data_IF_159543784360
#
_entry.id   IF_159543784360
#
_cell.length_a   1.000
_cell.length_b   1.000
_cell.length_c   1.000
_cell.angle_alpha   90.00
_cell.angle_beta   90.00
_cell.angle_gamma   90.00
#
_symmetry.space_group_name_H-M   'P 1'
#
loop_
_entity.id
_entity.type
_entity.pdbx_description
1 polymer ?
#
# COMPACT_ATOMS: atom_id res chain seq x y z
N UNK A 1 28.70 -12.65 29.96
CA UNK A 1 30.33 -12.52 29.42
C UNK A 1 30.74 -14.27 28.49
N UNK A 2 29.26 -14.38 27.24
CA UNK A 2 29.52 -15.56 26.51
C UNK A 2 29.23 -15.37 25.13
N UNK A 3 30.14 -14.88 24.08
CA UNK A 3 30.27 -14.68 23.25
C UNK A 3 30.32 -15.42 22.61
N UNK A 4 30.19 -15.71 21.15
CA UNK A 4 30.17 -15.83 19.86
C UNK A 4 30.42 -17.62 20.03
N UNK A 5 29.76 -18.20 18.81
CA UNK A 5 30.01 -19.10 18.05
C UNK A 5 28.60 -19.50 17.23
N UNK A 6 28.34 -19.22 15.88
CA UNK A 6 28.59 -19.72 14.94
C UNK A 6 28.15 -18.49 14.35
N UNK A 7 29.54 -18.64 12.89
CA UNK A 7 30.06 -18.09 11.87
C UNK A 7 30.56 -19.10 11.04
N UNK A 8 29.30 -19.63 9.62
CA UNK A 8 29.75 -20.70 8.81
C UNK A 8 29.43 -20.96 8.10
N UNK A 9 28.72 -20.43 6.53
CA UNK A 9 30.30 -20.25 5.66
C UNK A 9 29.19 -20.26 3.98
N UNK A 10 29.85 -19.88 2.97
CA UNK A 10 29.58 -18.88 1.61
C UNK A 10 29.34 -20.33 0.95
N UNK A 11 28.58 -20.40 -0.21
CA UNK A 11 28.51 -21.19 -1.42
C UNK A 11 27.76 -20.43 -2.72
N UNK A 12 28.92 -19.76 -3.20
CA UNK A 12 28.66 -19.54 -4.53
C UNK A 12 28.66 -20.10 -5.22
N UNK A 13 27.05 -20.36 -6.44
CA UNK A 13 27.10 -20.94 -7.58
C UNK A 13 26.17 -20.26 -8.42
N UNK A 14 27.20 -20.19 -9.35
CA UNK A 14 26.15 -19.46 -10.74
C UNK A 14 26.42 -20.61 -11.60
N UNK A 15 25.03 -20.55 -12.33
CA UNK A 15 24.16 -21.12 -13.59
C UNK A 15 24.00 -20.16 -14.39
N UNK A 16 24.90 -19.92 -15.76
CA UNK A 16 24.11 -19.62 -16.98
C UNK A 16 23.22 -21.03 -17.85
N UNK A 17 21.62 -20.48 -18.14
CA UNK A 17 21.26 -21.13 -19.22
C UNK A 17 20.52 -20.00 -19.90
N UNK A 18 21.31 -20.32 -20.99
CA UNK A 18 20.63 -20.02 -22.71
C UNK A 18 19.99 -21.06 -23.11
N UNK A 19 18.63 -20.17 -23.97
CA UNK A 19 18.03 -20.76 -25.50
C UNK A 19 17.08 -22.04 -24.94
N UNK A 20 15.90 -21.93 -25.28
CA UNK A 20 15.13 -21.74 -26.87
C UNK A 20 13.99 -20.96 -26.30
N UNK A 21 13.26 -19.85 -27.84
CA UNK A 21 12.46 -19.44 -27.81
C UNK A 21 11.67 -21.11 -28.73
N UNK A 22 10.30 -20.78 -28.51
CA UNK A 22 9.39 -21.75 -29.99
C UNK A 22 8.41 -21.42 -29.41
N UNK A 23 7.63 -20.01 -29.75
CA UNK A 23 6.37 -19.95 -29.28
C UNK A 23 4.74 -21.17 -30.80
N UNK A 24 3.97 -20.92 -30.44
CA UNK A 24 2.33 -21.35 -31.10
C UNK A 24 1.52 -20.65 -30.42
N UNK A 25 0.85 -19.48 -31.13
CA UNK A 25 -0.19 -18.92 -30.78
C UNK A 25 -0.60 -17.61 -31.68
N UNK A 26 -0.69 -18.12 -32.91
CA UNK A 26 -0.86 -17.66 -34.06
C UNK A 26 -1.97 -16.31 -34.50
N UNK A 27 -1.68 -15.55 -35.28
CA UNK A 27 -2.23 -14.62 -35.97
C UNK A 27 -1.84 -13.97 -37.77
N UNK A 28 -2.03 -15.39 -38.03
CA UNK A 28 -1.47 -15.19 -39.85
C UNK A 28 -2.84 -14.53 -40.74
N UNK A 29 -2.79 -13.33 -41.03
CA UNK A 29 -3.70 -12.65 -42.24
C UNK A 29 -2.27 -12.64 -43.65
N UNK A 30 -2.16 -13.73 -44.02
CA UNK A 30 -1.09 -13.73 -45.60
C UNK A 30 -2.18 -13.68 -46.02
N UNK A 31 -1.72 -13.58 -47.28
CA UNK A 31 -1.64 -13.79 -48.89
C UNK A 31 0.10 -14.17 -49.11
N UNK A 32 0.87 -14.88 -49.36
CA UNK A 32 0.37 -16.31 -50.56
C UNK A 32 1.70 -17.21 -50.91
N UNK A 33 1.63 -18.37 -51.63
CA UNK A 33 1.74 -19.46 -50.72
C UNK A 33 2.62 -20.58 -51.21
N UNK A 34 2.62 -21.96 -50.57
CA UNK A 34 3.90 -22.64 -50.97
C UNK A 34 2.97 -23.80 -50.20
N UNK A 35 2.72 -25.24 -50.47
CA UNK A 35 1.57 -25.79 -50.65
C UNK A 35 1.71 -27.35 -49.96
N UNK A 36 0.71 -28.11 -49.55
CA UNK A 36 0.09 -29.61 -49.18
C UNK A 36 0.67 -29.98 -48.22
N UNK A 37 0.66 -31.28 -47.91
CA UNK A 37 -0.87 -31.26 -47.27
C UNK A 37 -0.37 -32.30 -46.13
N UNK A 38 -1.30 -32.65 -44.92
CA UNK A 38 -1.73 -33.75 -44.43
C UNK A 38 -1.88 -33.87 -42.63
N UNK A 39 -3.33 -33.22 -42.33
CA UNK A 39 -3.83 -33.83 -41.30
C UNK A 39 -3.72 -35.53 -41.08
N UNK A 40 -3.01 -35.94 -40.67
CA UNK A 40 -2.49 -37.75 -39.88
C UNK A 40 -3.52 -37.69 -38.40
N UNK A 41 -4.49 -37.54 -38.30
CA UNK A 41 -5.19 -37.96 -36.89
C UNK A 41 -4.67 -39.41 -36.28
N UNK A 42 -4.82 -39.56 -35.28
CA UNK A 42 -5.50 -40.28 -34.44
C UNK A 42 -6.30 -40.15 -33.41
N UNK A 43 -7.43 -39.90 -32.80
CA UNK A 43 -8.39 -40.40 -31.56
C UNK A 43 -7.40 -41.17 -30.46
N UNK A 44 -7.51 -41.29 -29.15
CA UNK A 44 -7.88 -42.82 -27.84
C UNK A 44 -7.93 -41.94 -26.75
N UNK A 45 -9.01 -42.03 -25.93
CA UNK A 45 -9.14 -41.53 -24.68
C UNK A 45 -8.39 -42.97 -24.00
N UNK A 46 -8.14 -42.76 -22.61
CA UNK A 46 -8.34 -43.29 -21.51
C UNK A 46 -7.45 -43.72 -20.70
N UNK A 47 -7.59 -43.62 -18.99
CA UNK A 47 -6.39 -44.04 -17.68
C UNK A 47 -5.44 -43.74 -17.68
N UNK A 48 -5.52 -42.93 -16.42
CA UNK A 48 -4.26 -43.39 -15.31
C UNK A 48 -3.99 -42.47 -14.22
N UNK A 49 -4.78 -42.43 -13.66
CA UNK A 49 -4.48 -41.85 -11.62
C UNK A 49 -3.18 -42.69 -11.53
N UNK A 50 -2.22 -41.12 -11.17
CA UNK A 50 -0.98 -41.39 -10.00
C UNK A 50 -1.57 -40.02 -9.11
N UNK A 51 -2.28 -39.95 -7.72
CA UNK A 51 -1.69 -39.23 -7.02
C UNK A 51 -0.30 -39.55 -6.36
N UNK A 52 0.58 -38.47 -6.30
CA UNK A 52 1.25 -38.31 -5.14
C UNK A 52 1.04 -37.01 -4.84
N UNK A 53 0.87 -36.93 -2.82
CA UNK A 53 1.00 -36.06 -2.64
C UNK A 53 2.62 -35.72 -2.06
N UNK A 54 2.64 -34.49 -2.59
CA UNK A 54 3.94 -33.74 -2.18
C UNK A 54 3.82 -32.56 -1.52
N UNK A 55 3.76 -32.61 -0.21
CA UNK A 55 4.49 -31.93 0.79
C UNK A 55 5.39 -30.55 0.33
N UNK A 56 4.44 -29.00 0.18
CA UNK A 56 5.33 -28.07 0.08
C UNK A 56 5.38 -27.69 1.02
N UNK A 57 6.36 -27.68 1.58
CA UNK A 57 7.14 -26.45 3.06
C UNK A 57 6.46 -25.01 2.77
N UNK A 58 6.58 -23.70 3.54
CA UNK A 58 6.69 -22.65 4.05
C UNK A 58 6.21 -22.03 2.70
N UNK A 59 5.77 -20.93 3.19
CA UNK A 59 5.33 -19.22 2.99
C UNK A 59 5.37 -18.65 1.93
N UNK A 60 4.72 -18.83 0.47
CA UNK A 60 4.79 -18.07 -0.06
C UNK A 60 3.25 -16.78 0.45
N UNK A 61 3.71 -16.14 0.96
CA UNK A 61 3.25 -15.08 1.31
C UNK A 61 3.16 -14.47 -0.11
N UNK A 62 1.36 -13.94 -0.52
CA UNK A 62 1.11 -13.65 -1.42
C UNK A 62 1.34 -11.82 -1.70
N UNK A 63 3.15 -11.45 -2.04
CA UNK A 63 3.29 -10.19 -1.92
C UNK A 63 2.34 -9.65 -2.77
N UNK A 64 1.99 -8.11 -2.44
CA UNK A 64 1.03 -7.47 -2.54
C UNK A 64 0.82 -6.94 -4.96
N UNK A 65 -0.51 -7.26 -4.96
CA UNK A 65 -0.48 -7.18 -6.22
C UNK A 65 0.11 -5.77 -7.05
N UNK A 66 1.39 -5.63 -7.46
CA UNK A 66 2.28 -4.39 -7.84
C UNK A 66 1.01 -3.27 -8.50
N UNK A 67 1.47 -2.50 -7.96
CA UNK A 67 0.82 -0.73 -8.24
C UNK A 67 -0.24 -0.89 -7.95
N UNK A 68 -1.35 -1.48 -7.31
CA UNK A 68 -2.62 -1.33 -6.69
C UNK A 68 -2.96 0.19 -6.37
N UNK A 69 -2.05 0.27 -5.68
CA UNK A 69 -2.30 1.87 -5.15
C UNK A 69 -2.15 3.07 -5.99
N UNK A 70 -1.12 2.84 -6.87
CA UNK A 70 -1.20 4.07 -7.81
C UNK A 70 -1.85 3.86 -9.11
N UNK A 71 -2.80 2.60 -8.99
CA UNK A 71 -3.91 2.46 -9.57
C UNK A 71 -5.39 3.42 -9.42
N UNK A 72 -5.56 3.02 -7.92
CA UNK A 72 -6.38 3.33 -7.12
C UNK A 72 -6.34 5.68 -7.23
N UNK A 73 -5.62 5.35 -7.31
CA UNK A 73 -4.96 6.52 -7.49
C UNK A 73 -5.56 7.71 -8.17
N UNK A 74 -5.78 7.12 -9.60
CA UNK A 74 -6.40 7.30 -10.76
C UNK A 74 -7.62 7.30 -11.02
N UNK A 75 -8.48 6.80 -10.38
CA UNK A 75 -9.98 6.49 -10.26
C UNK A 75 -10.40 7.92 -10.49
N UNK A 76 -11.67 7.88 -10.49
CA UNK A 76 -12.35 9.24 -10.67
C UNK A 76 -13.14 9.15 -8.65
N UNK A 77 -13.03 10.24 -7.98
CA UNK A 77 -13.80 10.53 -6.66
C UNK A 77 -15.27 9.71 -7.01
N UNK A 78 -15.30 8.96 -5.69
CA UNK A 78 -16.78 7.88 -5.72
C UNK A 78 -16.35 6.55 -6.75
N UNK A 79 -15.78 6.29 -7.05
CA UNK A 79 -15.38 5.14 -8.27
C UNK A 79 -14.87 3.75 -6.79
N UNK A 80 -15.30 2.94 -6.98
CA UNK A 80 -15.10 1.81 -6.11
C UNK A 80 -13.41 0.84 -6.51
N UNK A 81 -12.65 0.87 -5.44
CA UNK A 81 -11.08 0.16 -5.31
C UNK A 81 -11.33 -1.13 -4.73
N UNK A 82 -10.40 -1.53 -4.76
CA UNK A 82 -9.91 -2.99 -4.38
C UNK A 82 -8.21 -2.61 -4.29
N UNK A 83 -7.87 -3.06 -2.97
CA UNK A 83 -6.64 -3.41 -2.45
C UNK A 83 -6.73 -4.74 -1.84
N UNK A 84 -5.59 -5.67 -2.23
CA UNK A 84 -5.08 -6.90 -1.64
C UNK A 84 -3.74 -6.99 -0.87
N UNK A 85 -3.10 -7.71 0.19
CA UNK A 85 -2.33 -7.64 0.80
C UNK A 85 -1.76 -6.49 1.02
N UNK A 86 -2.22 -5.28 1.32
CA UNK A 86 -1.46 -4.24 1.46
C UNK A 86 -1.45 -4.10 3.42
N UNK A 87 -0.25 -3.50 3.52
CA UNK A 87 0.30 -3.32 4.99
C UNK A 87 -0.23 -1.95 5.55
N UNK A 88 -0.40 -2.12 6.87
CA UNK A 88 -0.87 -1.27 7.67
C UNK A 88 0.17 -0.59 7.77
N UNK A 89 0.99 0.82 7.85
CA UNK A 89 2.10 1.51 7.84
C UNK A 89 2.05 2.57 9.24
N UNK A 90 1.10 2.87 9.52
CA UNK A 90 1.00 4.09 10.77
C UNK A 90 -0.56 4.25 10.88
N UNK A 91 -0.88 4.30 12.07
CA UNK A 91 -2.07 5.02 12.62
C UNK A 91 -1.90 6.22 12.56
N UNK A 92 -3.24 6.95 12.43
CA UNK A 92 -3.20 7.96 12.72
C UNK A 92 -4.30 8.91 14.01
N UNK A 93 -5.46 8.06 13.65
CA UNK A 93 -6.45 7.94 14.75
C UNK A 93 -7.32 6.72 14.70
N UNK A 94 -7.98 6.76 16.40
CA UNK A 94 -8.18 5.51 16.31
C UNK A 94 -9.53 6.40 17.88
N UNK A 95 -10.93 5.51 17.46
CA UNK A 95 -11.45 5.97 18.39
C UNK A 95 -12.68 4.76 19.16
N UNK A 96 -12.51 3.94 19.98
CA UNK A 96 -13.84 3.11 20.28
C UNK A 96 -15.14 3.68 20.22
N UNK A 97 -15.67 3.04 20.13
CA UNK A 97 -17.74 3.27 19.73
C UNK A 97 -17.93 3.67 21.60
N UNK A 98 -18.65 4.92 21.76
CA UNK A 98 -18.87 4.97 23.29
C UNK A 98 -20.46 4.31 23.21
N UNK A 99 -20.61 3.40 22.85
CA UNK A 99 -22.06 3.28 22.30
C UNK A 99 -22.05 1.50 22.78
N UNK A 100 -20.71 1.32 23.12
CA UNK A 100 -20.73 -0.41 24.34
C UNK A 100 -20.71 -1.46 23.13
N UNK A 101 -20.54 -1.44 21.67
CA UNK A 101 -20.62 -2.39 21.19
C UNK A 101 -19.46 -2.80 20.48
N UNK A 102 -18.26 -2.48 21.11
CA UNK A 102 -16.51 -2.49 20.52
C UNK A 102 -16.69 -2.41 18.92
N UNK A 103 -17.19 -1.33 18.32
CA UNK A 103 -16.81 -0.94 17.07
C UNK A 103 -15.78 0.22 16.96
N UNK A 104 -14.86 0.07 16.06
CA UNK A 104 -13.84 0.93 15.72
C UNK A 104 -14.26 2.21 14.87
N UNK A 105 -13.66 3.42 14.64
CA UNK A 105 -13.31 4.26 14.19
C UNK A 105 -11.74 4.50 14.00
N UNK A 106 -11.23 4.82 12.91
CA UNK A 106 -10.04 4.47 12.26
C UNK A 106 -9.20 5.20 11.05
N UNK A 107 -8.36 5.86 11.44
CA UNK A 107 -7.73 6.76 9.96
C UNK A 107 -6.11 6.26 10.12
N UNK A 108 -5.79 5.27 9.07
CA UNK A 108 -4.40 4.98 8.98
C UNK A 108 -3.97 5.04 7.85
N UNK A 109 -3.02 4.59 7.32
CA UNK A 109 -1.88 4.50 6.50
C UNK A 109 -1.47 3.22 5.94
N UNK A 110 -1.77 2.79 4.63
CA UNK A 110 -1.28 1.62 3.87
C UNK A 110 -0.39 1.69 3.00
N UNK A 111 0.21 0.72 2.73
CA UNK A 111 1.56 0.62 1.74
C UNK A 111 1.31 -1.27 1.04
N UNK A 112 1.37 -0.80 -0.33
CA UNK A 112 1.79 -2.43 -0.84
C UNK A 112 2.90 -2.88 -0.75
N UNK A 113 3.62 -3.75 -0.17
CA UNK A 113 4.92 -4.14 0.22
C UNK A 113 5.53 -4.88 -1.10
N UNK A 114 5.08 -4.77 -2.69
CA UNK A 114 5.73 -4.84 -4.15
C UNK A 114 6.10 -3.44 -4.48
N UNK A 115 5.45 -2.49 -3.59
CA UNK A 115 5.67 -0.93 -4.43
C UNK A 115 5.51 -0.22 -2.91
N UNK A 116 6.65 -0.18 -1.88
CA UNK A 116 6.44 0.55 -0.63
C UNK A 116 6.79 1.96 -1.04
N UNK A 117 6.67 2.80 -1.74
CA UNK A 117 7.09 4.13 -2.31
C UNK A 117 5.46 4.40 -2.39
N UNK A 118 4.63 3.42 -2.77
CA UNK A 118 3.19 3.85 -2.83
C UNK A 118 1.68 3.85 -1.40
N UNK A 119 1.63 4.73 -1.40
CA UNK A 119 1.29 4.43 0.51
C UNK A 119 -0.72 5.38 0.13
N UNK A 120 -1.43 4.77 0.77
CA UNK A 120 -3.14 5.49 0.53
C UNK A 120 -3.75 5.68 2.11
N UNK A 121 -4.44 6.62 2.34
CA UNK A 121 -4.90 6.74 3.46
C UNK A 121 -6.35 6.39 3.50
N UNK A 122 -6.80 4.96 4.81
CA UNK A 122 -8.07 4.48 5.08
C UNK A 122 -8.65 5.28 5.77
N UNK A 123 -10.07 5.40 5.70
CA UNK A 123 -11.15 6.12 6.45
C UNK A 123 -11.94 4.91 6.81
N UNK A 124 -11.66 4.47 8.27
CA UNK A 124 -12.77 3.07 8.56
C UNK A 124 -13.56 3.44 9.69
N UNK A 125 -14.86 3.98 9.27
CA UNK A 125 -15.66 4.18 10.24
C UNK A 125 -16.37 3.10 11.03
N UNK A 126 -17.49 3.74 12.19
CA UNK A 126 -17.95 2.39 12.85
C UNK A 126 -19.17 1.34 11.89
N UNK A 127 -19.56 1.49 11.33
CA UNK A 127 -20.48 0.84 10.57
C UNK A 127 -19.85 -0.10 9.64
N UNK A 128 -18.31 0.40 9.19
CA UNK A 128 -17.51 -0.78 8.26
C UNK A 128 -17.03 -1.78 8.96
N UNK A 129 -17.04 -2.92 7.49
CA UNK A 129 -16.68 -4.22 8.33
C UNK A 129 -15.28 -4.70 8.10
N UNK A 130 -14.92 -5.55 8.82
CA UNK A 130 -15.40 -5.87 10.52
C UNK A 130 -15.44 -4.53 11.33
N UNK A 131 -16.57 -3.94 11.73
CA UNK A 131 -16.56 -3.38 12.91
C UNK A 131 -15.52 -2.99 14.38
N UNK A 132 -15.39 -3.88 14.13
CA UNK A 132 -14.56 -4.55 15.55
C UNK A 132 -13.15 -4.21 15.35
N UNK A 133 -12.64 -4.03 13.83
CA UNK A 133 -11.42 -4.07 13.85
C UNK A 133 -10.39 -3.15 13.83
N UNK A 134 -9.35 -2.97 14.63
CA UNK A 134 -8.75 -1.99 15.21
C UNK A 134 -7.58 -2.01 14.61
N UNK A 135 -6.76 -1.34 13.21
CA UNK A 135 -5.61 -1.55 12.84
C UNK A 135 -4.85 -1.30 13.78
N UNK A 136 -3.36 -2.30 13.18
CA UNK A 136 -2.09 -1.96 13.99
C UNK A 136 -1.24 -2.04 12.65
N UNK A 137 -0.01 -1.12 13.21
CA UNK A 137 1.17 -1.17 12.21
C UNK A 137 1.60 -2.28 11.89
N UNK A 138 2.22 -2.82 11.37
CA UNK A 138 2.61 -4.34 10.30
C UNK A 138 1.19 -5.66 10.12
N UNK A 139 -0.11 -4.94 10.08
CA UNK A 139 -1.18 -5.57 9.65
C UNK A 139 -1.38 -5.87 7.89
N UNK A 140 -1.65 -7.03 8.22
CA UNK A 140 -1.47 -7.69 6.46
C UNK A 140 -3.56 -7.68 6.53
N UNK A 141 -3.81 -6.79 5.27
CA UNK A 141 -5.55 -6.46 4.82
C UNK A 141 -5.70 -6.48 3.62
N UNK A 142 -6.71 -6.71 3.10
CA UNK A 142 -7.32 -6.36 1.96
C UNK A 142 -8.71 -5.37 2.58
N UNK A 143 -9.13 -4.43 1.06
CA UNK A 143 -9.62 -3.37 1.57
C UNK A 143 -10.29 -2.90 0.00
N UNK A 144 -11.62 -2.94 0.20
CA UNK A 144 -12.77 -2.62 -0.82
C UNK A 144 -13.61 -1.29 -0.15
N UNK A 145 -13.35 -0.52 -0.82
CA UNK A 145 -13.92 1.29 -0.84
C UNK A 145 -14.16 2.07 -1.59
N UNK A 146 -14.11 3.29 -1.61
CA UNK A 146 -14.29 4.22 -2.51
C UNK A 146 -13.21 5.25 -2.48
N UNK A 147 -12.40 5.81 -3.67
CA UNK A 147 -11.89 6.58 -3.89
C UNK A 147 -11.98 8.35 -3.39
N UNK A 148 -11.44 8.70 -2.57
CA UNK A 148 -11.81 9.93 -2.21
C UNK A 148 -10.46 10.63 -2.24
N UNK A 149 -11.15 12.06 -1.90
CA UNK A 149 -9.77 12.94 -1.03
C UNK A 149 -10.25 13.61 -0.27
N UNK A 150 -9.39 14.23 0.57
CA UNK A 150 -9.72 15.63 2.05
C UNK A 150 -9.77 16.88 1.53
N UNK A 151 -11.13 17.28 2.15
CA UNK A 151 -11.86 18.71 1.33
C UNK A 151 -10.05 19.29 1.66
N UNK A 152 -10.37 20.46 1.30
CA UNK A 152 -8.97 21.66 0.38
C UNK A 152 -9.17 22.22 1.79
N UNK A 153 -9.86 22.65 2.68
CA UNK A 153 -9.78 23.11 3.82
C UNK A 153 -9.44 22.65 4.93
N UNK A 154 -8.84 21.36 4.79
CA UNK A 154 -8.74 20.85 6.06
C UNK A 154 -6.74 21.22 5.95
N UNK A 155 -6.02 22.02 6.80
CA UNK A 155 -4.84 22.65 6.78
C UNK A 155 -3.67 21.56 7.38
N UNK A 156 -4.05 20.29 7.62
CA UNK A 156 -2.83 19.19 7.70
C UNK A 156 -3.53 17.70 6.68
N UNK A 157 -4.35 17.88 6.51
CA UNK A 157 -4.70 16.78 5.60
C UNK A 157 -5.12 16.71 4.52
N UNK A 158 -5.91 18.21 4.11
CA UNK A 158 -6.42 18.83 2.47
C UNK A 158 -5.60 17.89 1.85
N UNK A 159 -6.52 17.50 0.62
CA UNK A 159 -5.85 17.04 -0.62
C UNK A 159 -5.03 15.13 -0.20
N UNK A 160 -5.53 14.99 0.52
CA UNK A 160 -4.77 13.58 1.23
C UNK A 160 -6.03 12.64 0.37
N UNK A 161 -5.34 11.89 -0.72
CA UNK A 161 -6.26 11.03 -1.22
C UNK A 161 -6.67 9.88 -0.18
N UNK A 162 -7.90 9.36 -0.31
CA UNK A 162 -8.50 8.06 0.45
C UNK A 162 -9.29 7.10 -0.16
N UNK A 163 -9.26 5.96 0.99
CA UNK A 163 -10.53 5.17 0.47
C UNK A 163 -11.18 5.05 1.40
N UNK A 164 -12.86 5.03 1.41
CA UNK A 164 -13.42 5.21 2.45
C UNK A 164 -14.88 4.51 2.00
N UNK A 165 -15.85 4.55 3.17
CA UNK A 165 -17.24 3.96 2.61
C UNK A 165 -18.07 4.93 1.98
N UNK A 166 -19.34 4.19 1.00
CA UNK A 166 -20.27 5.39 0.00
C UNK A 166 -21.23 5.93 1.22
N UNK A 167 -21.09 7.42 1.35
CA UNK A 167 -22.01 7.44 2.16
C UNK A 167 -23.85 8.03 1.27
N UNK A 168 -23.52 7.92 0.18
CA UNK A 168 -25.46 7.60 -1.01
C UNK A 168 -24.93 7.35 -2.10
N UNK A 169 -25.55 5.68 -2.25
CA UNK A 169 -26.40 4.84 -1.04
C UNK A 169 -24.84 4.71 -0.01
N UNK A 170 -25.31 4.04 1.07
CA UNK A 170 -24.75 3.76 1.98
C UNK A 170 -24.23 2.34 1.69
N UNK A 171 -22.74 2.36 1.37
CA UNK A 171 -21.92 1.66 1.04
C UNK A 171 -20.43 1.35 2.52
N UNK A 172 -20.69 0.33 3.22
CA UNK A 172 -19.46 0.21 3.68
C UNK A 172 -18.41 -0.22 3.33
N UNK A 173 -17.35 0.50 3.98
CA UNK A 173 -15.96 -0.24 3.83
C UNK A 173 -15.45 -1.48 4.07
N UNK A 174 -14.86 -2.47 3.37
CA UNK A 174 -15.18 -3.59 3.87
C UNK A 174 -13.05 -3.49 4.12
N UNK A 175 -13.16 -4.29 5.19
CA UNK A 175 -11.73 -4.53 5.52
C UNK A 175 -11.47 -6.32 5.56
N UNK A 176 -10.86 -7.10 5.06
CA UNK A 176 -10.46 -8.17 5.83
C UNK A 176 -8.98 -8.38 5.77
N UNK A 177 -8.78 -8.36 7.62
CA UNK A 177 -7.85 -8.92 8.01
C UNK A 177 -7.51 -9.90 7.55
N UNK A 178 -5.91 -10.12 7.29
CA UNK A 178 -5.08 -11.39 7.04
C UNK A 178 -4.35 -12.13 8.14
N UNK A 179 -3.74 -10.88 8.53
CA UNK A 179 -2.66 -10.68 9.47
C UNK A 179 -3.15 -9.75 10.44
N UNK A 180 -2.57 -9.91 12.01
CA UNK A 180 -3.19 -9.16 12.86
C UNK A 180 -2.10 -9.31 13.91
N UNK A 181 -1.25 -7.63 14.47
CA UNK A 181 -0.45 -7.71 15.28
C UNK A 181 0.85 -8.37 15.36
N UNK A 182 1.13 -8.39 14.07
CA UNK A 182 2.45 -8.73 13.31
C UNK A 182 3.98 -7.65 13.86
N UNK A 183 3.26 -6.72 14.46
CA UNK A 183 3.69 -5.27 14.86
C UNK A 183 5.02 -4.62 13.98
N UNK A 184 6.12 -4.07 14.29
CA UNK A 184 6.80 -3.44 13.39
C UNK A 184 7.81 -4.11 12.44
N UNK A 185 7.89 -5.29 12.47
CA UNK A 185 8.52 -6.24 11.71
C UNK A 185 7.35 -7.16 10.69
N UNK A 186 6.60 -6.50 10.58
CA UNK A 186 5.82 -6.81 9.26
C UNK A 186 5.45 -6.03 8.51
N UNK A 187 6.30 -4.60 8.96
CA UNK A 187 5.92 -3.91 7.72
C UNK A 187 6.81 -3.65 6.95
N UNK A 188 6.98 -3.36 5.87
CA UNK A 188 7.71 -3.23 4.56
C UNK A 188 8.74 -2.06 5.11
N UNK A 189 10.50 -1.97 4.64
CA UNK A 189 11.31 -1.46 5.25
C UNK A 189 11.07 0.15 4.99
N UNK A 190 11.11 1.08 5.90
CA UNK A 190 10.96 2.68 5.33
C UNK A 190 11.74 2.47 4.18
N UNK A 191 10.95 4.10 3.70
CA UNK A 191 11.69 4.72 2.32
C UNK A 191 12.88 5.69 2.71
N UNK A 192 14.12 5.45 2.79
CA UNK A 192 15.31 6.25 2.90
C UNK A 192 15.21 7.28 2.13
N UNK A 193 14.86 8.55 3.22
CA UNK A 193 14.97 9.89 2.52
C UNK A 193 16.05 11.44 2.78
N UNK A 194 17.07 11.60 2.02
CA UNK A 194 17.33 12.27 2.31
C UNK A 194 17.12 13.98 2.45
N UNK A 195 17.60 15.08 2.40
CA UNK A 195 16.77 16.32 2.73
C UNK A 195 16.49 17.04 1.54
N UNK A 196 16.83 16.86 0.76
CA UNK A 196 17.39 17.19 -0.98
C UNK A 196 16.45 16.73 -1.39
N UNK A 197 15.92 15.41 -0.76
CA UNK A 197 14.61 15.35 -1.80
C UNK A 197 13.51 15.59 -1.20
N UNK A 198 13.25 15.89 -0.06
CA UNK A 198 12.38 17.02 0.88
C UNK A 198 11.95 17.86 0.30
N UNK A 199 12.35 18.51 -0.81
CA UNK A 199 12.43 19.99 -0.83
C UNK A 199 10.75 20.34 -0.93
N UNK A 200 10.94 21.51 0.24
CA UNK A 200 9.46 22.18 0.40
C UNK A 200 9.76 23.18 -0.43
N UNK A 201 8.42 23.02 -1.50
CA UNK A 201 7.81 23.77 -2.24
C UNK A 201 7.45 24.63 -1.52
N UNK A 202 8.55 25.47 -1.77
CA UNK A 202 7.67 27.36 -0.71
C UNK A 202 6.67 27.63 -2.24
N UNK A 203 6.35 27.08 -3.44
CA UNK A 203 4.78 27.19 -3.71
C UNK A 203 4.15 26.46 -3.31
N UNK A 204 2.75 26.44 -3.94
CA UNK A 204 1.74 25.61 -2.96
C UNK A 204 1.86 23.99 -4.24
N UNK A 205 3.04 23.71 -3.50
CA UNK A 205 3.06 22.68 -4.33
C UNK A 205 3.13 21.22 -3.26
N UNK A 206 2.47 20.36 -4.62
CA UNK A 206 2.25 19.04 -4.17
C UNK A 206 3.39 18.06 -3.68
N UNK A 207 2.48 17.23 -3.04
CA UNK A 207 3.24 15.97 -2.10
C UNK A 207 4.26 15.66 -3.64
N UNK A 208 5.61 14.85 -3.12
CA UNK A 208 6.77 14.73 -3.70
C UNK A 208 5.85 13.35 -4.45
N UNK A 209 6.33 13.33 -5.64
CA UNK A 209 5.25 12.35 -6.70
C UNK A 209 6.12 11.03 -5.97
N UNK A 210 7.16 10.99 -5.48
CA UNK A 210 8.36 9.82 -5.35
C UNK A 210 8.23 9.02 -4.05
N UNK A 211 7.09 9.52 -3.26
CA UNK A 211 6.93 9.12 -2.26
C UNK A 211 5.13 9.33 -1.60
N UNK A 212 4.43 9.14 -2.33
CA UNK A 212 3.00 9.13 -2.18
C UNK A 212 2.06 8.92 -0.56
N UNK A 213 1.99 9.27 -0.31
CA UNK A 213 1.50 9.24 1.23
C UNK A 213 1.93 7.41 1.91
N UNK A 214 3.11 7.39 1.78
CA UNK A 214 4.25 6.14 2.32
C UNK A 214 5.01 6.91 3.58
N UNK A 215 5.43 5.87 4.76
CA UNK A 215 6.45 5.96 5.72
C UNK A 215 7.23 6.62 4.74
N UNK A 216 8.63 7.31 4.76
CA UNK A 216 9.78 7.50 5.11
C UNK A 216 10.54 7.81 5.80
N UNK A 217 11.53 7.36 6.34
CA UNK A 217 12.90 8.02 7.19
C UNK A 217 13.56 8.60 6.62
N UNK A 218 14.09 9.68 7.24
CA UNK A 218 14.67 11.11 7.31
C UNK A 218 15.93 10.25 8.31
N UNK A 219 17.22 10.76 8.04
CA UNK A 219 18.07 9.84 8.40
C UNK A 219 18.86 11.48 9.35
N UNK A 220 19.25 11.76 10.13
CA UNK A 220 20.23 12.18 10.91
C UNK A 220 19.05 13.85 12.09
N UNK A 221 19.48 14.71 12.46
CA UNK A 221 19.10 15.76 13.19
C UNK A 221 17.97 16.41 12.67
N UNK A 222 16.62 16.55 12.86
CA UNK A 222 15.91 17.35 12.23
C UNK A 222 15.81 19.07 13.03
N UNK A 223 16.13 19.84 12.69
CA UNK A 223 16.44 21.53 12.91
C UNK A 223 15.53 22.12 12.34
N UNK A 224 14.81 23.30 13.10
CA UNK A 224 13.89 23.91 13.28
C UNK A 224 14.61 25.38 13.04
N UNK A 225 14.68 25.61 11.27
CA UNK A 225 15.28 26.85 10.79
C UNK A 225 14.11 28.03 11.08
N UNK A 226 12.98 27.95 11.42
CA UNK A 226 12.15 28.56 11.73
C UNK A 226 11.15 28.60 12.45
N UNK A 227 11.63 28.87 13.77
CA UNK A 227 10.46 28.07 14.86
C UNK A 227 9.19 29.04 14.74
N UNK A 228 8.78 30.05 14.14
CA UNK A 228 7.57 31.42 14.46
C UNK A 228 7.46 31.43 12.61
N UNK A 229 7.41 30.36 12.10
CA UNK A 229 7.22 30.54 10.65
C UNK A 229 5.94 31.47 10.01
N UNK A 230 6.08 33.03 9.19
CA UNK A 230 4.33 33.85 9.08
C UNK A 230 3.10 32.70 8.29
N UNK A 231 3.11 31.61 7.69
CA UNK A 231 2.59 31.07 7.23
C UNK A 231 1.68 29.88 8.43
N UNK A 232 2.49 30.24 9.35
CA UNK A 232 1.63 29.42 10.49
C UNK A 232 0.98 30.22 11.77
N UNK A 233 1.05 31.16 11.02
CA UNK A 233 0.44 32.44 12.08
C UNK A 233 -0.70 32.50 12.20
N UNK A 234 -1.56 32.44 13.13
CA UNK A 234 -3.22 32.57 13.25
C UNK A 234 -3.64 33.89 13.22
N UNK A 235 -3.83 35.14 12.38
CA UNK A 235 -4.42 35.94 11.87
C UNK A 235 -5.46 35.79 13.01
N UNK A 236 -5.49 37.17 14.04
CA UNK A 236 -6.46 37.69 14.39
C UNK A 236 -6.43 39.02 14.92
N UNK A 237 -7.79 39.45 14.54
CA UNK A 237 -7.48 41.34 15.13
C UNK A 237 -7.44 41.70 16.74
N UNK A 238 -6.95 41.30 17.38
CA UNK A 238 -6.89 41.18 18.92
C UNK A 238 -5.86 41.92 19.63
N UNK A 239 -4.78 41.88 18.70
CA UNK A 239 -3.31 42.99 19.44
C UNK A 239 -3.17 41.79 20.29
N UNK A 240 -3.62 40.54 20.49
CA UNK A 240 -2.43 39.66 21.42
C UNK A 240 -1.70 39.29 21.02
N UNK A 241 -1.19 38.96 21.51
CA UNK A 241 0.66 37.66 20.75
C UNK A 241 -0.27 36.99 19.63
N UNK A 242 0.25 36.91 18.63
CA UNK A 242 0.44 35.65 17.85
C UNK A 242 0.24 34.39 17.91
N UNK A 243 -0.71 33.78 17.81
CA UNK A 243 -0.97 32.56 18.07
C UNK A 243 -0.43 30.88 16.57
N UNK A 244 0.35 30.53 16.93
CA UNK A 244 0.41 29.82 15.81
C UNK A 244 0.10 28.25 15.63
N UNK A 245 -0.66 27.97 14.78
CA UNK A 245 -0.67 25.91 14.73
C UNK A 245 0.31 25.44 14.27
N UNK A 246 1.03 25.18 15.50
CA UNK A 246 2.13 24.36 15.03
C UNK A 246 2.48 22.90 14.41
N UNK A 247 3.19 22.32 14.13
CA UNK A 247 3.33 21.17 13.22
C UNK A 247 4.09 20.57 14.18
N UNK A 248 3.55 18.78 14.36
CA UNK A 248 4.44 17.96 14.45
C UNK A 248 5.09 17.00 13.92
N UNK A 249 6.30 16.50 14.35
CA UNK A 249 7.19 15.91 13.94
C UNK A 249 6.90 14.32 14.66
N UNK A 250 6.70 12.87 13.77
CA UNK A 250 5.63 11.60 14.44
C UNK A 250 7.16 10.55 13.67
#
# INVERSE_FOLDING_TARGET
>A
MELRKKLGAAALLAATAIATAAGCGGRDNDPDPVPDAGCTGVCSTDAGTNTDAGTTDAGTTDAGTTGQIAAARKLSFGSKATLRNVVVTGVHYEKLSELGNSSWRSYFWVTDPAAPKDGLFIHKFYTDTPDAYRPQPGDTVDIEGYFGTEPNYEPFSGRRHHLANQRTPAVPLAITPKTTDAGVGGMPPANEVTVEQLEASLGLGQNSAAFLGTRVHLAGPLTLTNPTPEALKRLDSSGTPPIYYGFEVG
#
